data_IF_161947463970
#
_entry.id   IF_161947463970
#
_cell.length_a   1.000
_cell.length_b   1.000
_cell.length_c   1.000
_cell.angle_alpha   90.00
_cell.angle_beta   90.00
_cell.angle_gamma   90.00
#
_symmetry.space_group_name_H-M   'P 1'
#
loop_
_entity.id
_entity.type
_entity.pdbx_description
1 polymer ?
#
# COMPACT_ATOMS: atom_id res chain seq x y z
N UNK A 1 22.38 49.40 -48.63
CA UNK A 1 21.86 48.06 -49.67
C UNK A 1 20.65 47.39 -48.53
N UNK A 2 19.23 47.21 -49.07
CA UNK A 2 18.60 46.67 -48.22
C UNK A 2 18.94 46.19 -46.23
N UNK A 3 18.20 46.19 -45.57
CA UNK A 3 16.25 46.78 -45.43
C UNK A 3 15.56 44.88 -45.92
N UNK A 4 15.08 44.71 -44.81
CA UNK A 4 13.64 43.96 -44.61
C UNK A 4 13.61 43.02 -43.14
N UNK A 5 13.31 43.50 -42.25
CA UNK A 5 11.74 44.25 -41.88
C UNK A 5 10.97 43.02 -41.17
N UNK A 6 10.33 43.04 -39.85
CA UNK A 6 9.38 43.18 -39.05
C UNK A 6 8.63 41.75 -39.26
N UNK A 7 8.20 41.03 -38.13
CA UNK A 7 7.10 40.42 -38.33
C UNK A 7 6.73 39.69 -37.12
N UNK A 8 6.27 40.72 -36.45
CA UNK A 8 5.45 40.27 -34.74
C UNK A 8 3.92 39.41 -35.16
N UNK A 9 3.74 38.35 -35.20
CA UNK A 9 2.64 37.68 -35.36
C UNK A 9 1.56 37.06 -33.90
N UNK A 10 0.75 38.13 -33.13
CA UNK A 10 -0.29 38.01 -32.27
C UNK A 10 -1.16 36.99 -33.01
N UNK A 11 -1.04 35.71 -32.50
CA UNK A 11 -2.74 34.93 -32.59
C UNK A 11 -3.37 35.19 -32.10
N UNK A 12 -4.53 36.25 -31.59
CA UNK A 12 -5.46 35.89 -30.77
C UNK A 12 -6.17 34.27 -31.27
N UNK A 13 -6.18 34.09 -30.28
CA UNK A 13 -7.64 32.73 -30.10
C UNK A 13 -8.22 32.76 -28.92
N UNK A 14 -9.07 34.05 -29.45
CA UNK A 14 -10.47 33.72 -28.31
C UNK A 14 -11.24 32.96 -29.08
N UNK A 15 -11.36 31.68 -28.08
CA UNK A 15 -12.35 30.66 -27.53
C UNK A 15 -12.64 30.01 -26.44
N UNK A 16 -13.49 30.76 -25.48
CA UNK A 16 -13.76 30.57 -24.38
C UNK A 16 -13.94 29.13 -24.02
N UNK A 17 -12.66 28.26 -22.99
CA UNK A 17 -13.05 27.54 -22.25
C UNK A 17 -12.27 27.52 -21.12
N UNK A 18 -13.20 27.66 -19.82
CA UNK A 18 -12.84 28.04 -18.69
C UNK A 18 -11.65 27.07 -18.09
N UNK A 19 -10.44 27.56 -17.80
CA UNK A 19 -9.38 26.83 -17.51
C UNK A 19 -9.06 27.28 -16.19
N UNK A 20 -10.42 26.33 -15.40
CA UNK A 20 -10.62 26.81 -14.19
C UNK A 20 -10.31 25.57 -12.66
N UNK A 21 -8.99 25.19 -13.09
CA UNK A 21 -8.80 23.84 -12.14
C UNK A 21 -7.62 23.04 -12.05
N UNK A 22 -6.58 23.98 -12.51
CA UNK A 22 -5.34 23.05 -12.69
C UNK A 22 -4.39 23.97 -12.18
N UNK A 23 -4.18 25.21 -11.76
CA UNK A 23 -3.60 25.97 -10.94
C UNK A 23 -3.26 25.72 -9.45
N UNK A 24 -4.22 25.68 -9.05
CA UNK A 24 -4.55 25.16 -7.37
C UNK A 24 -4.07 23.89 -6.75
N UNK A 25 -4.13 22.87 -7.46
CA UNK A 25 -3.50 21.41 -7.50
C UNK A 25 -2.22 21.19 -7.52
N UNK A 26 -1.67 22.36 -8.37
CA UNK A 26 0.07 22.07 -8.23
C UNK A 26 0.63 22.91 -7.30
N UNK A 27 -0.01 24.22 -7.11
CA UNK A 27 0.55 24.92 -5.87
C UNK A 27 0.32 24.62 -4.46
N UNK A 28 -1.02 23.97 -4.21
CA UNK A 28 -1.14 22.89 -2.75
C UNK A 28 -0.14 21.85 -2.80
N UNK A 29 -0.08 20.83 -4.14
CA UNK A 29 1.00 20.15 -4.17
C UNK A 29 2.30 19.95 -3.83
N UNK A 30 3.02 21.05 -4.21
CA UNK A 30 4.32 21.53 -4.36
C UNK A 30 4.33 22.14 -2.62
N UNK A 31 3.64 22.98 -1.78
CA UNK A 31 3.68 23.08 -0.66
C UNK A 31 3.74 22.24 0.48
N UNK A 32 2.93 20.79 -0.10
CA UNK A 32 2.65 19.85 1.10
C UNK A 32 4.19 18.84 0.84
N UNK A 33 4.43 19.00 -0.26
CA UNK A 33 5.81 18.25 -0.51
C UNK A 33 7.03 19.00 0.21
N UNK A 34 6.99 20.63 0.24
CA UNK A 34 8.24 21.54 1.25
C UNK A 34 7.62 21.02 2.51
N UNK A 35 6.62 20.90 3.03
CA UNK A 35 6.18 20.92 4.34
C UNK A 35 6.90 19.59 4.66
N UNK A 36 6.79 18.43 4.06
CA UNK A 36 7.14 16.94 4.57
C UNK A 36 8.95 17.05 4.06
N UNK A 37 9.42 17.89 3.46
CA UNK A 37 11.17 18.38 3.21
C UNK A 37 11.52 18.89 4.24
N UNK A 38 10.91 19.70 4.98
CA UNK A 38 11.30 20.64 6.15
C UNK A 38 11.18 19.51 7.05
N UNK A 39 10.15 18.66 7.46
CA UNK A 39 9.92 17.58 8.39
C UNK A 39 10.89 16.96 8.37
N UNK A 40 11.81 16.19 7.65
CA UNK A 40 12.61 15.15 6.97
C UNK A 40 13.90 16.11 7.17
N UNK A 41 14.29 17.00 7.03
CA UNK A 41 15.78 17.89 7.46
C UNK A 41 15.71 17.72 9.24
N UNK A 42 14.50 18.57 10.04
CA UNK A 42 14.41 18.36 11.52
C UNK A 42 14.25 16.50 11.80
N UNK A 43 14.07 15.79 11.22
CA UNK A 43 14.24 14.52 11.68
C UNK A 43 15.98 14.09 11.18
N UNK A 44 16.33 14.30 10.44
CA UNK A 44 17.69 14.30 10.28
C UNK A 44 18.50 14.68 11.08
N UNK A 45 18.33 16.38 11.34
CA UNK A 45 19.21 16.81 12.53
C UNK A 45 18.87 16.19 13.91
N UNK A 46 17.56 15.66 14.32
CA UNK A 46 17.35 15.00 15.47
C UNK A 46 18.45 13.85 15.54
N UNK A 47 18.92 12.81 14.37
CA UNK A 47 19.51 11.88 14.27
C UNK A 47 21.28 12.23 14.47
N UNK A 48 21.40 13.62 14.81
CA UNK A 48 22.95 13.83 14.63
C UNK A 48 23.50 14.00 12.66
N UNK A 49 22.65 13.84 11.93
CA UNK A 49 23.47 14.11 10.61
C UNK A 49 23.62 15.08 10.00
N UNK A 50 24.73 15.30 9.52
CA UNK A 50 24.89 16.48 8.35
C UNK A 50 23.69 16.97 6.83
N UNK A 51 22.85 17.62 6.99
CA UNK A 51 21.95 17.68 6.14
C UNK A 51 22.49 18.49 4.72
N UNK A 52 23.74 18.76 4.71
CA UNK A 52 24.59 19.06 3.83
C UNK A 52 25.53 18.28 2.83
N UNK A 53 25.68 17.25 3.70
CA UNK A 53 26.60 16.02 3.18
C UNK A 53 25.69 15.72 1.76
N UNK A 54 27.14 15.72 1.13
CA UNK A 54 26.35 15.05 -0.43
C UNK A 54 25.31 14.05 -0.19
N UNK A 55 25.89 13.02 0.16
CA UNK A 55 24.48 11.79 0.12
C UNK A 55 23.05 12.15 0.85
N UNK A 56 23.24 13.22 1.50
CA UNK A 56 21.49 13.73 2.09
C UNK A 56 21.20 15.07 1.64
N UNK A 57 21.78 15.71 0.64
CA UNK A 57 21.48 16.85 0.16
C UNK A 57 20.17 16.66 -0.41
N UNK A 58 19.77 16.04 -1.22
CA UNK A 58 18.51 15.73 -2.00
C UNK A 58 17.39 14.26 -1.32
N UNK A 59 18.01 14.08 0.13
CA UNK A 59 17.20 13.35 0.66
C UNK A 59 15.71 13.62 0.74
N UNK A 60 15.63 14.50 1.89
CA UNK A 60 14.28 15.31 1.78
C UNK A 60 13.15 15.27 0.66
N UNK A 61 13.75 15.93 -0.17
CA UNK A 61 12.50 15.87 -1.48
C UNK A 61 12.44 14.01 -2.05
N UNK A 62 13.29 13.22 -2.13
CA UNK A 62 13.07 11.84 -2.35
C UNK A 62 12.15 11.33 -1.29
N UNK A 63 12.38 11.93 -0.07
CA UNK A 63 11.44 11.36 0.61
C UNK A 63 10.13 11.59 0.67
N UNK A 64 9.97 13.02 0.72
CA UNK A 64 8.74 13.63 0.22
C UNK A 64 8.39 13.13 -1.07
N UNK A 65 8.70 12.80 -2.42
CA UNK A 65 7.91 12.23 -3.12
C UNK A 65 8.19 10.55 -3.38
N UNK A 66 8.99 10.35 -2.28
CA UNK A 66 7.98 8.38 -1.53
C UNK A 66 6.73 8.28 -1.14
N UNK A 67 6.75 9.36 -0.15
CA UNK A 67 5.75 9.57 1.37
C UNK A 67 4.41 10.05 -0.11
N UNK A 68 4.27 11.12 -1.03
CA UNK A 68 3.46 11.48 -1.31
C UNK A 68 2.90 10.26 -2.61
N UNK A 69 3.95 9.80 -3.03
CA UNK A 69 3.51 8.73 -4.06
C UNK A 69 3.00 7.66 -3.33
N UNK A 70 3.46 6.87 -2.38
CA UNK A 70 2.58 6.09 -1.70
C UNK A 70 1.46 6.55 -0.42
N UNK A 71 1.34 7.44 -0.46
CA UNK A 71 -0.33 7.87 -0.16
C UNK A 71 -1.12 8.55 -1.00
N UNK A 72 -0.65 8.17 -2.25
CA UNK A 72 -1.42 8.88 -3.86
C UNK A 72 -2.75 8.24 -3.53
N UNK A 73 -3.04 7.22 -2.78
CA UNK A 73 -4.84 6.55 -2.80
C UNK A 73 -5.76 7.52 -1.72
N UNK A 74 -5.31 8.76 -0.77
CA UNK A 74 -6.22 9.09 -0.84
C UNK A 74 -6.77 10.42 -1.88
N UNK A 75 -6.28 10.67 -2.55
CA UNK A 75 -6.72 11.80 -3.58
C UNK A 75 -7.34 10.46 -4.82
N UNK A 76 -7.56 9.55 -4.89
CA UNK A 76 -8.02 8.17 -5.66
C UNK A 76 -9.90 8.05 -5.44
N UNK A 77 -10.34 7.71 -6.23
CA UNK A 77 -11.77 6.83 -5.62
C UNK A 77 -12.29 5.58 -6.69
N UNK A 78 -11.84 4.85 -5.43
CA UNK A 78 -12.27 3.57 -6.02
C UNK A 78 -13.19 3.03 -7.10
N UNK A 79 -14.38 3.99 -6.91
CA UNK A 79 -15.69 4.36 -7.78
C UNK A 79 -15.57 4.93 -9.26
N UNK A 80 -14.66 5.45 -9.40
CA UNK A 80 -14.48 5.93 -10.74
C UNK A 80 -13.71 5.20 -11.62
N UNK A 81 -12.78 4.05 -11.17
CA UNK A 81 -12.02 2.77 -11.68
C UNK A 81 -12.75 1.94 -12.09
N UNK A 82 -13.60 1.61 -11.47
CA UNK A 82 -14.25 0.21 -11.75
C UNK A 82 -15.73 0.50 -12.43
N UNK A 83 -16.29 1.87 -12.67
CA UNK A 83 -17.51 2.40 -13.36
C UNK A 83 -17.07 2.31 -14.76
N UNK A 84 -16.06 2.57 -15.21
CA UNK A 84 -15.22 2.66 -16.87
C UNK A 84 -15.28 1.25 -17.55
N UNK A 85 -15.46 0.17 -16.80
CA UNK A 85 -15.20 -1.51 -17.34
C UNK A 85 -15.60 -2.42 -17.27
N UNK A 86 -17.17 -1.92 -16.51
CA UNK A 86 -17.62 -3.30 -16.72
C UNK A 86 -18.28 -3.86 -18.29
N UNK A 87 -17.98 -5.16 -18.12
CA UNK A 87 -18.50 -5.72 -19.53
C UNK A 87 -19.21 -6.18 -19.33
N UNK A 88 -20.68 -6.75 -20.57
CA UNK A 88 -21.35 -7.40 -20.45
C UNK A 88 -20.64 -9.20 -20.81
N UNK A 89 -20.88 -10.03 -20.23
CA UNK A 89 -20.07 -11.64 -20.73
C UNK A 89 -20.37 -11.75 -22.14
N UNK A 90 -19.44 -12.09 -22.45
CA UNK A 90 -19.61 -12.71 -23.94
C UNK A 90 -19.96 -14.59 -24.22
N UNK A 91 -20.98 -14.36 -24.57
CA UNK A 91 -21.54 -15.76 -24.84
C UNK A 91 -23.12 -16.17 -24.60
N UNK A 92 -23.88 -15.75 -23.72
CA UNK A 92 -24.83 -15.73 -22.86
C UNK A 92 -26.72 -14.98 -23.96
N UNK A 93 -26.64 -16.03 -24.77
CA UNK A 93 -27.99 -16.38 -25.19
C UNK A 93 -29.10 -16.72 -24.18
N UNK A 94 -28.55 -17.56 -23.39
CA UNK A 94 -29.29 -18.46 -22.13
C UNK A 94 -28.76 -17.96 -21.05
N UNK A 95 -29.41 -16.72 -19.90
CA UNK A 95 -29.84 -16.67 -18.94
C UNK A 95 -29.03 -17.23 -17.37
N UNK A 96 -27.68 -17.70 -17.83
CA UNK A 96 -27.01 -18.33 -16.34
C UNK A 96 -25.45 -18.01 -17.14
N UNK A 97 -25.02 -16.78 -16.33
CA UNK A 97 -23.60 -16.12 -16.29
C UNK A 97 -22.84 -17.58 -15.84
N UNK A 98 -21.67 -17.82 -16.88
CA UNK A 98 -20.39 -18.81 -16.70
C UNK A 98 -19.26 -18.11 -16.66
N UNK A 99 -19.16 -16.75 -16.86
CA UNK A 99 -18.06 -16.05 -16.09
C UNK A 99 -16.69 -16.96 -15.35
N UNK A 100 -17.03 -17.22 -14.72
CA UNK A 100 -15.91 -18.42 -13.61
C UNK A 100 -16.02 -19.54 -13.71
N UNK A 101 -16.21 -20.12 -15.34
CA UNK A 101 -16.36 -21.55 -15.57
C UNK A 101 -17.16 -21.98 -14.62
N UNK A 102 -16.60 -23.57 -14.26
CA UNK A 102 -17.60 -24.55 -13.41
C UNK A 102 -17.43 -23.99 -11.86
N UNK A 103 -18.52 -23.00 -11.73
CA UNK A 103 -18.73 -22.84 -9.92
C UNK A 103 -18.81 -21.00 -9.60
N UNK A 104 -18.48 -20.49 -11.27
CA UNK A 104 -18.93 -19.24 -10.74
C UNK A 104 -18.07 -17.75 -10.34
N UNK A 105 -17.21 -18.71 -10.07
CA UNK A 105 -15.97 -17.66 -9.36
C UNK A 105 -14.82 -17.35 -10.48
N UNK A 106 -14.74 -16.12 -10.36
CA UNK A 106 -13.41 -15.34 -10.72
C UNK A 106 -12.36 -14.88 -9.90
N UNK A 107 -11.21 -15.31 -10.14
CA UNK A 107 -10.08 -15.34 -9.17
C UNK A 107 -9.02 -14.40 -9.99
N UNK A 108 -8.61 -13.48 -9.05
CA UNK A 108 -7.54 -12.59 -9.36
C UNK A 108 -6.54 -12.52 -7.92
N UNK A 109 -4.96 -12.89 -8.50
CA UNK A 109 -4.34 -13.36 -7.05
C UNK A 109 -2.62 -12.69 -7.51
N UNK A 110 -1.80 -13.14 -6.22
CA UNK A 110 -0.70 -12.60 -6.36
C UNK A 110 -0.78 -11.54 -6.94
N UNK A 111 -1.20 -10.13 -6.24
CA UNK A 111 -1.13 -8.58 -6.18
C UNK A 111 -0.15 -7.91 -5.33
N UNK A 112 0.88 -7.62 -6.02
CA UNK A 112 2.20 -7.34 -5.13
C UNK A 112 1.77 -5.80 -4.73
N UNK A 113 1.60 -5.38 -3.71
CA UNK A 113 1.06 -4.05 -3.14
C UNK A 113 2.50 -3.25 -1.81
N UNK A 114 2.16 -2.71 -1.51
CA UNK A 114 2.31 -1.87 -0.67
C UNK A 114 1.83 -0.77 0.38
N UNK A 115 1.88 -0.86 1.12
CA UNK A 115 1.01 0.40 1.64
C UNK A 115 1.95 0.70 3.52
N UNK A 116 1.18 1.70 3.90
CA UNK A 116 2.69 2.13 4.98
C UNK A 116 1.27 1.87 6.50
N UNK A 117 2.22 1.67 7.38
CA UNK A 117 0.99 1.02 8.66
C UNK A 117 0.90 2.43 9.27
N UNK A 118 -0.59 2.19 9.63
CA UNK A 118 -0.71 3.48 10.26
C UNK A 118 -0.53 3.55 11.82
N UNK A 119 -0.08 2.61 12.59
CA UNK A 119 0.44 2.92 13.57
C UNK A 119 1.77 2.97 13.80
N UNK A 120 2.77 3.01 12.60
CA UNK A 120 4.50 3.61 13.05
C UNK A 120 4.76 3.83 11.94
N UNK A 121 3.98 4.39 10.76
CA UNK A 121 4.30 4.98 9.52
C UNK A 121 5.56 4.21 8.71
N UNK A 122 6.06 3.23 9.10
CA UNK A 122 6.89 1.77 8.23
C UNK A 122 6.03 1.42 7.53
N UNK A 123 6.53 1.30 5.84
CA UNK A 123 6.06 0.15 5.22
C UNK A 123 5.97 -0.99 4.98
N UNK A 124 4.65 -1.80 4.98
CA UNK A 124 4.82 -3.03 5.01
C UNK A 124 4.26 -3.99 3.56
N UNK A 125 4.73 -5.05 3.22
CA UNK A 125 4.21 -5.53 1.95
C UNK A 125 2.94 -6.47 1.85
N UNK A 126 2.27 -6.26 0.92
CA UNK A 126 0.81 -7.09 0.79
C UNK A 126 0.59 -7.63 -0.50
N UNK A 127 0.24 -9.18 -0.17
CA UNK A 127 -0.18 -9.78 -1.19
C UNK A 127 -1.41 -9.85 -0.97
N UNK A 128 -2.16 -9.37 -2.33
CA UNK A 128 -3.29 -9.29 -2.29
C UNK A 128 -4.01 -10.22 -3.12
N UNK A 129 -4.96 -11.43 -3.20
CA UNK A 129 -6.08 -12.23 -3.53
C UNK A 129 -7.10 -12.19 -3.50
N UNK A 130 -8.46 -11.48 -4.60
CA UNK A 130 -9.48 -11.17 -5.11
C UNK A 130 -10.12 -12.13 -5.16
N UNK A 131 -11.56 -12.94 -5.29
CA UNK A 131 -12.16 -13.54 -5.25
C UNK A 131 -13.78 -13.04 -5.33
N UNK A 132 -14.42 -12.93 -6.56
CA UNK A 132 -16.12 -12.37 -6.48
C UNK A 132 -16.81 -13.63 -8.00
N UNK A 133 -18.29 -13.15 -7.11
CA UNK A 133 -19.05 -14.13 -7.98
C UNK A 133 -19.87 -13.39 -9.04
N UNK A 134 -19.92 -13.13 -10.19
CA UNK A 134 -20.45 -12.01 -10.93
C UNK A 134 -22.12 -12.41 -10.62
N UNK A 135 -22.68 -11.22 -11.00
CA UNK A 135 -24.11 -11.38 -10.90
C UNK A 135 -24.52 -10.60 -12.38
N UNK A 136 -25.79 -10.83 -12.66
CA UNK A 136 -26.38 -9.80 -13.78
C UNK A 136 -25.34 -9.64 -15.29
N UNK A 137 -25.14 -10.87 -15.75
CA UNK A 137 -24.09 -11.10 -16.89
C UNK A 137 -23.11 -9.57 -17.25
N UNK A 138 -22.58 -9.37 -15.76
CA UNK A 138 -21.70 -8.53 -16.04
C UNK A 138 -20.51 -8.70 -15.46
N UNK A 139 -19.15 -8.53 -16.29
CA UNK A 139 -17.70 -8.96 -15.90
C UNK A 139 -16.87 -7.65 -15.76
N UNK A 140 -15.90 -7.93 -14.55
CA UNK A 140 -15.18 -6.38 -15.21
C UNK A 140 -13.40 -6.75 -15.30
N UNK A 141 -12.91 -5.93 -16.04
CA UNK A 141 -11.81 -6.09 -16.49
C UNK A 141 -11.13 -6.79 -15.22
N UNK A 142 -10.09 -7.55 -15.52
CA UNK A 142 -9.20 -8.13 -14.71
C UNK A 142 -8.34 -6.81 -13.89
N UNK A 143 -7.69 -6.25 -14.76
CA UNK A 143 -6.93 -5.17 -14.74
C UNK A 143 -7.77 -3.80 -13.59
N UNK A 144 -8.76 -4.01 -13.31
CA UNK A 144 -9.35 -2.78 -12.49
C UNK A 144 -9.52 -3.80 -10.65
N UNK A 145 -9.72 -4.69 -10.50
CA UNK A 145 -9.55 -5.25 -9.16
C UNK A 145 -8.01 -4.85 -8.78
N UNK A 146 -7.20 -5.06 -9.35
CA UNK A 146 -5.30 -4.97 -9.09
C UNK A 146 -5.55 -2.92 -8.72
N UNK A 147 -6.13 -2.09 -9.43
CA UNK A 147 -6.23 -0.82 -9.60
C UNK A 147 -6.77 -0.13 -8.42
N UNK A 148 -8.26 -1.28 -8.35
CA UNK A 148 -8.78 -0.89 -6.60
C UNK A 148 -8.03 -1.23 -5.49
N UNK A 149 -7.39 -2.43 -5.39
CA UNK A 149 -6.36 -2.72 -4.18
C UNK A 149 -5.46 -1.59 -3.98
N UNK A 150 -4.89 -0.63 -5.06
CA UNK A 150 -4.01 0.01 -5.17
C UNK A 150 -4.31 1.43 -4.61
N UNK A 151 -5.55 1.30 -5.15
CA UNK A 151 -5.87 3.18 -4.46
C UNK A 151 -6.28 2.76 -3.06
N UNK A 152 -6.17 1.99 -1.66
CA UNK A 152 -6.35 1.73 -0.76
C UNK A 152 -5.04 1.39 -0.18
N UNK A 153 -4.20 0.34 -0.81
CA UNK A 153 -3.14 -0.04 -0.57
C UNK A 153 -2.07 1.20 -0.39
N UNK A 154 -2.24 2.34 -1.22
CA UNK A 154 -1.32 3.51 -1.40
C UNK A 154 -2.01 4.64 -0.41
N UNK A 155 -2.22 4.36 0.91
CA UNK A 155 -2.36 5.09 2.04
C UNK A 155 -1.67 4.41 3.31
N UNK A 156 -1.98 5.09 4.80
CA UNK A 156 -1.99 4.36 6.18
C UNK A 156 -3.02 3.25 6.24
N UNK A 157 -2.24 2.19 6.74
CA UNK A 157 -3.23 1.50 6.67
C UNK A 157 -2.91 -0.09 7.74
N UNK A 158 -3.97 -0.69 8.36
CA UNK A 158 -4.40 -1.65 9.02
C UNK A 158 -4.10 -2.61 7.74
N UNK A 159 -4.01 -4.15 8.23
CA UNK A 159 -4.14 -5.06 6.77
C UNK A 159 -5.80 -5.24 7.39
N UNK A 160 -6.52 -5.57 7.99
CA UNK A 160 -7.67 -5.35 7.74
C UNK A 160 -8.44 -4.61 7.44
N UNK A 161 -8.52 -3.30 7.89
CA UNK A 161 -9.47 -2.59 7.84
C UNK A 161 -9.03 -2.14 5.94
N UNK A 162 -7.82 -2.56 5.27
CA UNK A 162 -7.02 -2.79 4.38
C UNK A 162 -8.16 -3.84 3.12
N UNK A 163 -8.49 -5.26 3.88
CA UNK A 163 -8.91 -5.95 3.55
C UNK A 163 -10.54 -5.42 3.42
N UNK A 164 -10.81 -4.90 4.24
CA UNK A 164 -12.57 -4.79 4.38
C UNK A 164 -12.66 -3.45 3.27
N UNK A 165 -11.66 -2.62 3.33
CA UNK A 165 -12.28 -1.00 2.22
C UNK A 165 -12.63 -2.00 0.52
N UNK A 166 -11.44 -2.89 0.39
CA UNK A 166 -11.33 -3.17 -0.80
C UNK A 166 -12.77 -4.25 -1.36
N UNK A 167 -12.80 -5.12 -0.03
CA UNK A 167 -14.06 -5.56 -0.12
C UNK A 167 -15.57 -5.05 -0.44
N UNK A 168 -15.32 -4.33 0.36
CA UNK A 168 -16.36 -3.07 0.19
C UNK A 168 -16.69 -2.13 -0.92
N UNK A 169 -15.26 -1.65 -1.54
CA UNK A 169 -15.23 -1.21 -2.51
C UNK A 169 -15.50 -1.94 -4.48
N UNK A 170 -15.20 -3.18 -3.98
CA UNK A 170 -15.35 -4.01 -5.19
C UNK A 170 -17.23 -4.39 -5.13
N UNK A 171 -17.30 -5.08 -3.97
CA UNK A 171 -18.88 -4.83 -3.82
C UNK A 171 -19.68 -3.61 -4.07
N UNK A 172 -19.54 -2.76 -3.74
CA UNK A 172 -20.47 -1.42 -4.46
C UNK A 172 -20.35 -1.12 -5.84
N UNK A 173 -18.76 -1.73 -6.43
CA UNK A 173 -19.04 -1.01 -7.69
C UNK A 173 -19.35 -2.16 -8.30
N UNK A 174 -19.17 -3.21 -8.26
CA UNK A 174 -19.15 -4.15 -9.28
C UNK A 174 -20.91 -4.36 -8.96
N UNK A 175 -21.04 -4.68 -7.62
CA UNK A 175 -22.12 -5.43 -7.19
C UNK A 175 -22.26 -6.98 -7.43
N UNK A 176 -21.54 -7.62 -7.32
CA UNK A 176 -21.49 -8.87 -7.53
C UNK A 176 -22.37 -9.77 -6.51
N UNK A 177 -22.88 -11.27 -6.36
CA UNK A 177 -23.46 -12.03 -5.76
C UNK A 177 -22.50 -11.99 -4.58
N UNK A 178 -21.03 -11.83 -4.35
CA UNK A 178 -20.34 -11.61 -3.26
C UNK A 178 -18.93 -11.59 -4.11
N UNK A 179 -17.80 -11.02 -3.03
CA UNK A 179 -16.29 -10.77 -3.33
C UNK A 179 -15.89 -11.53 -1.95
N UNK A 180 -14.40 -11.94 -2.02
CA UNK A 180 -14.06 -12.56 -1.16
C UNK A 180 -12.73 -11.68 -1.46
N UNK A 181 -11.85 -11.29 -0.60
CA UNK A 181 -10.67 -10.50 -0.36
C UNK A 181 -9.41 -11.44 0.95
N UNK A 182 -8.36 -11.76 0.56
CA UNK A 182 -7.48 -12.49 1.11
C UNK A 182 -6.13 -11.81 1.42
N UNK A 183 -5.79 -11.00 2.29
CA UNK A 183 -4.23 -10.41 2.33
C UNK A 183 -3.20 -11.30 2.69
N UNK A 184 -1.55 -11.36 2.24
CA UNK A 184 -0.72 -11.66 3.33
C UNK A 184 0.21 -10.57 3.16
N UNK A 185 0.28 -9.97 4.65
CA UNK A 185 1.22 -8.74 5.37
C UNK A 185 2.10 -8.87 5.57
N UNK A 186 3.51 -8.17 5.31
CA UNK A 186 4.66 -8.84 5.78
C UNK A 186 5.28 -7.04 6.62
N UNK A 187 5.51 -7.33 7.33
CA UNK A 187 5.62 -5.27 8.24
C UNK A 187 7.22 -6.09 8.88
N UNK A 188 7.90 -4.46 8.66
CA UNK A 188 9.54 -5.01 8.83
C UNK A 188 9.36 -4.91 10.35
N UNK A 189 10.05 -5.58 11.05
CA UNK A 189 10.31 -5.77 12.31
C UNK A 189 10.98 -4.67 13.29
N UNK A 190 10.41 -4.39 14.48
CA UNK A 190 11.04 -3.25 15.57
C UNK A 190 12.60 -3.91 16.07
N UNK A 191 13.55 -3.11 15.57
CA UNK A 191 14.79 -3.44 16.10
C UNK A 191 14.97 -3.51 17.62
N UNK A 192 14.29 -4.80 18.50
CA UNK A 192 14.50 -4.95 19.90
C UNK A 192 16.13 -5.20 20.31
N UNK A 193 16.72 -4.80 21.28
CA UNK A 193 17.99 -4.80 21.95
C UNK A 193 17.85 -6.44 22.60
N UNK A 194 16.39 -6.92 23.20
CA UNK A 194 16.61 -7.80 24.04
C UNK A 194 15.84 -9.26 22.45
N UNK A 195 15.34 -9.28 21.44
CA UNK A 195 15.45 -9.82 20.41
C UNK A 195 16.27 -10.73 19.73
N UNK A 196 17.90 -9.77 19.55
CA UNK A 196 19.01 -10.60 19.01
C UNK A 196 19.40 -11.54 19.69
N UNK A 197 19.41 -11.90 21.04
CA UNK A 197 19.61 -12.85 21.79
C UNK A 197 18.75 -14.17 21.73
N UNK A 198 17.64 -14.47 21.15
CA UNK A 198 17.11 -15.48 21.74
C UNK A 198 15.90 -16.16 20.61
N UNK A 199 16.28 -15.99 19.08
CA UNK A 199 15.62 -16.52 18.24
C UNK A 199 16.59 -17.17 17.13
N UNK A 200 16.85 -18.36 17.23
CA UNK A 200 17.61 -19.19 16.30
C UNK A 200 17.14 -18.86 14.62
N UNK A 201 15.30 -18.16 14.57
CA UNK A 201 15.13 -18.44 13.06
C UNK A 201 14.48 -16.93 13.02
N UNK A 202 15.88 -16.13 12.74
CA UNK A 202 15.18 -14.97 12.26
C UNK A 202 14.61 -14.56 10.67
N UNK A 203 13.26 -14.64 10.80
CA UNK A 203 12.34 -14.48 9.94
C UNK A 203 12.17 -12.63 10.73
N UNK A 204 12.87 -11.66 9.97
CA UNK A 204 12.89 -10.29 10.29
C UNK A 204 11.63 -9.65 9.68
N UNK A 205 10.40 -10.04 9.52
CA UNK A 205 9.24 -10.19 9.20
C UNK A 205 8.15 -10.35 9.81
N UNK A 206 7.17 -10.02 10.27
CA UNK A 206 6.52 -10.86 10.81
C UNK A 206 5.51 -10.63 9.65
N UNK A 207 4.34 -11.48 9.79
CA UNK A 207 3.51 -12.30 8.57
C UNK A 207 2.14 -12.31 8.94
N UNK A 208 1.17 -11.39 8.65
CA UNK A 208 0.00 -12.16 9.12
C UNK A 208 -1.15 -11.61 8.17
N UNK A 209 -2.11 -12.88 8.18
CA UNK A 209 -2.96 -12.90 7.35
C UNK A 209 -4.54 -12.50 7.39
N UNK A 210 -4.60 -11.77 6.87
CA UNK A 210 -6.55 -11.27 7.11
C UNK A 210 -7.17 -11.76 5.92
N UNK A 211 -8.90 -11.52 6.20
CA UNK A 211 -10.01 -12.02 5.01
C UNK A 211 -10.61 -11.34 5.43
N UNK A 212 -11.33 -11.12 4.44
CA UNK A 212 -12.45 -10.13 4.52
C UNK A 212 -13.77 -10.64 3.34
N UNK A 213 -14.68 -10.78 3.41
CA UNK A 213 -15.67 -11.08 2.67
C UNK A 213 -17.14 -10.50 2.45
N UNK A 214 -17.88 -10.29 1.34
CA UNK A 214 -19.33 -9.67 1.29
C UNK A 214 -20.09 -10.48 0.27
N UNK A 215 -21.30 -10.55 0.60
CA UNK A 215 -22.48 -11.31 0.08
C UNK A 215 -22.57 -12.82 0.60
N UNK A 216 -22.35 -13.57 -0.73
CA UNK A 216 -21.78 -15.19 -0.40
C UNK A 216 -20.90 -15.53 0.45
N UNK A 217 -20.12 -14.30 0.46
CA UNK A 217 -18.58 -14.81 1.25
C UNK A 217 -19.17 -14.24 2.88
N UNK A 218 -19.87 -13.54 3.16
CA UNK A 218 -20.25 -13.51 4.82
C UNK A 218 -19.81 -14.06 5.77
N UNK A 219 -20.63 -15.59 5.55
CA UNK A 219 -20.70 -16.60 6.28
C UNK A 219 -19.09 -17.45 5.80
N UNK A 220 -17.74 -17.22 6.72
CA UNK A 220 -16.63 -18.06 5.90
C UNK A 220 -16.52 -19.32 6.39
N UNK A 221 -17.96 -20.00 6.53
CA UNK A 221 -18.17 -21.63 6.68
C UNK A 221 -18.91 -21.85 5.23
N UNK A 222 -18.91 -21.12 4.31
CA UNK A 222 -20.11 -21.31 3.12
C UNK A 222 -19.35 -22.02 2.58
N UNK A 223 -19.71 -23.34 1.29
CA UNK A 223 -18.75 -24.10 0.66
C UNK A 223 -17.73 -23.15 -0.28
N UNK A 224 -18.38 -21.68 -0.44
CA UNK A 224 -17.63 -21.12 -1.64
C UNK A 224 -16.42 -20.89 -1.31
N UNK A 225 -16.15 -20.22 0.39
CA UNK A 225 -15.27 -20.26 0.81
C UNK A 225 -13.83 -21.25 0.61
N UNK A 226 -14.72 -22.05 0.72
CA UNK A 226 -13.90 -23.58 0.73
C UNK A 226 -12.98 -23.84 -0.37
N UNK A 227 -14.00 -23.54 -1.69
CA UNK A 227 -13.61 -23.35 -3.36
C UNK A 227 -12.71 -22.21 -3.17
N UNK A 228 -12.94 -21.06 -2.94
CA UNK A 228 -12.01 -19.93 -3.10
C UNK A 228 -10.39 -20.30 -2.37
N UNK A 229 -10.61 -21.03 -1.30
CA UNK A 229 -8.89 -21.30 -0.36
C UNK A 229 -8.14 -22.91 -0.99
N UNK A 230 -8.89 -23.13 -1.68
CA UNK A 230 -8.93 -24.66 -2.08
C UNK A 230 -7.94 -24.19 -3.44
N UNK A 231 -8.46 -23.19 -4.18
CA UNK A 231 -8.12 -22.82 -5.43
C UNK A 231 -6.74 -21.66 -5.24
N UNK A 232 -6.61 -21.53 -3.95
CA UNK A 232 -5.43 -20.99 -3.86
C UNK A 232 -4.34 -21.34 -3.29
N UNK A 233 -4.89 -22.38 -2.88
CA UNK A 233 -3.83 -23.63 -2.08
C UNK A 233 -3.49 -24.69 -3.07
N UNK A 234 -4.31 -24.91 -4.17
CA UNK A 234 -3.77 -25.44 -5.35
C UNK A 234 -2.36 -24.77 -6.21
N UNK A 235 -2.58 -23.31 -6.06
CA UNK A 235 -1.63 -22.11 -6.54
C UNK A 235 -0.68 -22.02 -5.55
N UNK A 236 -0.67 -22.75 -4.55
CA UNK A 236 1.14 -22.96 -3.50
C UNK A 236 0.36 -21.75 -2.30
N UNK A 237 -0.49 -21.20 -2.26
CA UNK A 237 -1.09 -20.06 -1.44
C UNK A 237 -1.79 -20.96 -0.29
N UNK A 238 -1.21 -20.79 0.72
CA UNK A 238 -1.27 -21.61 2.15
C UNK A 238 -2.05 -20.44 3.06
N UNK A 239 -3.86 -20.37 2.96
CA UNK A 239 -4.18 -19.69 4.06
C UNK A 239 -4.11 -20.25 5.39
N UNK A 240 -4.61 -21.63 5.29
CA UNK A 240 -5.11 -22.19 6.80
C UNK A 240 -3.80 -22.20 7.89
N UNK A 241 -2.71 -22.31 7.22
CA UNK A 241 -0.61 -21.94 8.17
C UNK A 241 -0.84 -20.87 9.00
N UNK A 242 -1.57 -19.92 8.85
CA UNK A 242 -1.30 -18.26 9.09
C UNK A 242 -2.51 -17.81 10.05
N UNK A 243 -3.43 -18.80 10.05
CA UNK A 243 -4.12 -18.58 11.44
C UNK A 243 -4.23 -19.11 13.21
N UNK A 244 -3.40 -19.30 12.65
CA UNK A 244 -2.22 -20.56 14.25
C UNK A 244 -1.54 -19.22 15.16
N UNK A 245 -2.37 -17.89 15.46
CA UNK A 245 -2.30 -17.05 16.21
C UNK A 245 -3.51 -16.49 16.65
N UNK A 246 -4.27 -17.32 17.45
CA UNK A 246 -5.50 -16.92 18.08
C UNK A 246 -5.14 -15.94 19.19
N UNK A 247 -5.21 -15.10 19.03
CA UNK A 247 -5.27 -13.97 20.40
C UNK A 247 -5.73 -12.67 19.39
N UNK A 248 -7.32 -12.47 19.87
CA UNK A 248 -7.51 -11.16 19.53
C UNK A 248 -6.99 -10.10 20.05
N UNK A 249 -6.16 -9.52 20.53
CA UNK A 249 -5.32 -9.13 21.34
C UNK A 249 -3.82 -8.71 21.14
N UNK A 250 -3.25 -9.83 19.94
CA UNK A 250 -2.07 -9.01 19.35
C UNK A 250 -2.01 -8.21 18.44
N UNK A 251 -1.41 -6.94 18.64
CA UNK A 251 -1.31 -6.07 17.90
C UNK A 251 0.51 -6.53 16.93
N UNK A 252 -0.90 -6.59 15.56
CA UNK A 252 0.37 -6.89 14.10
C UNK A 252 1.59 -6.00 13.91
N UNK A 253 1.31 -4.90 14.57
CA UNK A 253 2.73 -3.37 14.54
C UNK A 253 3.25 -4.04 15.44
N UNK A 254 4.58 -4.34 15.72
CA UNK A 254 5.58 -4.58 17.10
C UNK A 254 5.81 -3.24 17.69
N UNK A 255 5.45 -2.11 17.46
CA UNK A 255 5.39 -0.22 17.69
C UNK A 255 4.49 -0.43 18.62
N UNK A 256 3.82 -1.63 18.96
CA UNK A 256 2.30 -1.07 20.04
C UNK A 256 2.86 -1.74 21.54
N UNK A 257 4.13 -2.81 21.14
CA UNK A 257 4.12 -3.54 22.53
C UNK A 257 5.41 -2.94 23.09
N UNK A 258 5.75 -1.65 22.82
CA UNK A 258 6.67 -0.98 23.03
C UNK A 258 5.99 0.03 24.04
N UNK A 259 6.19 -0.21 25.34
CA UNK A 259 5.95 0.62 26.67
C UNK A 259 7.15 1.32 27.15
N UNK A 260 8.49 0.77 26.99
CA UNK A 260 10.03 1.30 27.58
C UNK A 260 10.71 2.20 26.94
N UNK A 261 11.02 3.41 26.67
CA UNK A 261 12.19 4.43 26.87
C UNK A 261 12.23 5.31 26.87
N UNK A 262 12.82 6.17 26.76
CA UNK A 262 13.29 7.27 27.42
C UNK A 262 12.86 8.60 26.79
N UNK A 263 13.05 9.79 27.23
CA UNK A 263 12.06 11.18 26.58
C UNK A 263 12.57 11.01 24.89
N UNK A 264 11.88 11.09 24.37
CA UNK A 264 11.36 11.11 22.93
C UNK A 264 11.78 12.81 22.32
N UNK A 265 12.57 13.00 21.68
CA UNK A 265 12.83 14.46 20.83
C UNK A 265 11.61 14.88 19.86
N UNK A 266 10.82 15.93 21.11
CA UNK A 266 9.46 17.17 20.75
C UNK A 266 9.46 17.11 19.33
N UNK A 267 10.71 17.92 19.29
CA UNK A 267 10.77 18.82 17.75
C UNK A 267 10.26 17.38 16.49
N UNK A 268 11.00 16.25 16.96
CA UNK A 268 10.84 15.35 16.06
C UNK A 268 9.62 14.41 15.83
N UNK A 269 9.19 14.51 16.83
CA UNK A 269 7.57 14.72 16.91
C UNK A 269 6.73 15.03 16.18
N UNK A 270 6.72 16.56 16.40
CA UNK A 270 6.40 17.35 15.90
C UNK A 270 6.20 17.48 14.38
N UNK A 271 7.48 16.81 14.08
CA UNK A 271 8.17 16.93 12.82
C UNK A 271 7.23 15.66 11.99
N UNK A 272 7.31 14.50 12.30
CA UNK A 272 6.31 13.44 11.80
C UNK A 272 4.65 13.84 11.61
N UNK A 273 4.55 14.67 12.71
CA UNK A 273 2.98 14.79 12.46
C UNK A 273 2.50 16.02 11.75
N UNK A 274 3.58 16.81 11.49
CA UNK A 274 3.52 17.79 10.34
C UNK A 274 3.39 16.84 8.76
N UNK A 275 4.41 15.83 8.86
CA UNK A 275 4.02 14.59 7.42
C UNK A 275 2.85 13.93 7.65
N UNK A 276 2.35 13.68 8.73
CA UNK A 276 0.92 13.41 8.72
C UNK A 276 -0.06 13.78 7.89
N UNK A 277 0.05 14.88 8.43
CA UNK A 277 -0.95 16.61 8.32
C UNK A 277 -0.81 16.63 6.22
N UNK A 278 0.44 16.61 6.12
CA UNK A 278 0.69 17.33 4.66
C UNK A 278 0.19 16.00 3.81
N UNK A 279 0.29 14.66 4.32
CA UNK A 279 -0.42 13.15 3.80
C UNK A 279 -1.97 13.53 3.43
N UNK A 280 -2.57 14.34 3.88
CA UNK A 280 -3.37 14.15 4.22
C UNK A 280 -4.38 13.52 5.27
N UNK A 281 -3.64 13.14 6.12
CA UNK A 281 -4.25 12.50 7.31
C UNK A 281 -4.77 13.40 8.48
N UNK A 282 -5.38 13.27 9.55
CA UNK A 282 -5.41 13.92 10.81
C UNK A 282 -4.28 13.22 11.76
N UNK A 283 -3.69 13.63 12.59
CA UNK A 283 -2.92 13.15 13.79
C UNK A 283 -3.69 12.88 14.93
N UNK A 284 -4.70 13.41 15.23
CA UNK A 284 -5.09 13.37 15.94
C UNK A 284 -6.20 11.98 16.08
N UNK A 285 -6.68 11.64 15.04
CA UNK A 285 -6.94 10.24 14.85
C UNK A 285 -6.91 9.26 15.52
N UNK A 286 -7.39 8.46 16.12
CA UNK A 286 -7.74 7.58 17.25
C UNK A 286 -6.35 6.50 17.18
N UNK A 287 -6.15 6.35 15.83
CA UNK A 287 -5.64 5.08 15.23
C UNK A 287 -4.27 5.89 15.18
N UNK A 288 -3.77 7.17 15.14
CA UNK A 288 -2.73 7.47 14.81
C UNK A 288 -2.09 8.54 15.78
N UNK A 289 -2.98 9.06 16.89
CA UNK A 289 -2.08 9.49 17.92
C UNK A 289 -0.81 9.35 18.59
N UNK A 290 -0.74 7.97 18.33
CA UNK A 290 0.86 7.19 19.21
C UNK A 290 1.68 6.88 17.83
N UNK A 291 1.30 7.66 16.61
CA UNK A 291 1.86 6.75 15.39
C UNK A 291 3.44 8.26 15.50
N UNK A 292 3.52 9.29 15.28
CA UNK A 292 4.04 9.98 15.38
C UNK A 292 5.55 9.71 16.74
N UNK A 293 5.45 9.42 17.55
CA UNK A 293 6.03 8.88 18.58
C UNK A 293 6.38 7.63 18.61
N UNK A 294 6.02 6.75 17.85
CA UNK A 294 6.22 5.46 17.80
C UNK A 294 7.36 5.16 16.27
N UNK A 295 7.13 6.23 15.19
CA UNK A 295 8.24 6.34 14.49
C UNK A 295 9.38 6.73 15.21
N UNK A 296 9.71 8.00 15.54
CA UNK A 296 10.69 8.47 16.26
C UNK A 296 11.10 7.53 17.16
N UNK A 297 10.88 6.74 17.78
CA UNK A 297 11.17 5.90 19.26
C UNK A 297 12.21 4.59 17.83
N UNK A 298 11.49 4.32 16.62
CA UNK A 298 11.83 3.20 15.74
C UNK A 298 13.21 3.60 15.25
N UNK A 299 12.73 5.31 14.81
CA UNK A 299 14.29 5.59 14.06
C UNK A 299 15.40 5.63 15.22
N UNK A 300 15.33 6.17 16.07
CA UNK A 300 16.26 6.49 17.26
C UNK A 300 16.37 4.93 17.51
N UNK A 301 16.54 3.71 17.58
CA UNK A 301 16.00 2.71 17.94
C UNK A 301 17.03 1.80 16.91
N UNK A 302 16.65 2.04 15.69
CA UNK A 302 17.29 2.08 14.86
C UNK A 302 19.11 2.46 14.51
N UNK A 303 18.84 3.60 15.01
CA UNK A 303 20.49 4.51 14.85
C UNK A 303 21.29 3.38 15.60
N UNK A 304 20.79 3.13 16.89
CA UNK A 304 21.46 2.73 18.03
C UNK A 304 21.87 1.07 17.67
N UNK A 305 21.25 0.19 17.10
CA UNK A 305 21.34 -1.20 16.74
C UNK A 305 22.07 -1.40 15.51
N UNK A 306 23.17 -1.97 15.43
CA UNK A 306 23.91 -2.40 14.43
C UNK A 306 23.41 -3.60 13.80
N UNK A 307 22.84 -3.38 13.07
CA UNK A 307 21.85 -3.84 12.31
C UNK A 307 22.70 -3.69 10.97
N UNK A 308 23.71 -4.83 10.45
CA UNK A 308 24.17 -5.74 9.42
C UNK A 308 22.52 -5.71 8.61
N UNK A 309 22.31 -4.87 7.71
CA UNK A 309 20.43 -5.65 7.42
C UNK A 309 21.36 -5.89 6.08
N UNK A 310 20.98 -7.62 6.32
CA UNK A 310 21.14 -8.36 5.13
C UNK A 310 19.96 -8.60 4.16
N UNK A 311 20.12 -7.30 3.30
CA UNK A 311 19.16 -6.88 2.28
C UNK A 311 19.24 -7.56 1.39
N UNK A 312 19.79 -8.86 1.14
CA UNK A 312 19.97 -9.64 0.00
C UNK A 312 19.24 -10.98 0.15
N UNK A 313 18.06 -10.55 0.49
CA UNK A 313 17.05 -12.08 0.51
C UNK A 313 16.18 -10.87 -0.91
N UNK A 314 16.42 -10.45 -2.07
CA UNK A 314 15.63 -9.59 -2.96
C UNK A 314 15.47 -10.21 -4.52
N UNK A 315 17.07 -11.03 -4.31
CA UNK A 315 17.08 -11.82 -5.66
C UNK A 315 16.59 -13.60 -5.66
N UNK A 316 15.07 -13.12 -6.20
CA UNK A 316 14.63 -13.89 -7.41
C UNK A 316 14.58 -15.70 -6.44
N UNK A 317 13.73 -16.54 -6.17
CA UNK A 317 13.50 -17.98 -6.14
C UNK A 317 13.02 -17.83 -7.75
N UNK A 318 14.01 -17.75 -8.38
CA UNK A 318 13.85 -18.82 -9.91
C UNK A 318 14.69 -20.17 -9.40
N UNK A 319 13.92 -21.37 -9.36
CA UNK A 319 14.90 -22.67 -9.75
C UNK A 319 14.81 -22.95 -11.47
N UNK A 320 16.05 -22.99 -11.82
CA UNK A 320 16.22 -23.55 -13.28
C UNK A 320 17.21 -23.53 -13.48
N UNK A 321 17.87 -24.50 -13.04
CA UNK A 321 19.19 -25.09 -13.82
C UNK A 321 19.47 -24.47 -15.09
N UNK A 322 20.84 -24.28 -15.58
CA UNK A 322 21.51 -25.04 -16.98
C UNK A 322 22.74 -23.95 -16.81
N UNK A 323 24.03 -24.48 -16.13
CA UNK A 323 25.24 -23.75 -16.59
C UNK A 323 25.33 -24.37 -17.82
N UNK A 324 26.18 -23.13 -18.58
CA UNK A 324 26.51 -23.05 -19.78
C UNK A 324 27.73 -22.89 -19.39
N UNK A 325 28.84 -23.88 -19.58
CA UNK A 325 30.52 -23.45 -19.51
C UNK A 325 30.64 -22.71 -20.76
N UNK A 326 31.54 -21.74 -21.24
CA UNK A 326 32.45 -21.11 -22.03
C UNK A 326 33.85 -21.48 -21.78
N UNK A 327 34.46 -22.49 -22.17
CA UNK A 327 35.39 -22.79 -22.57
C UNK A 327 36.74 -21.62 -23.45
N UNK A 328 38.01 -20.99 -23.21
CA UNK A 328 38.46 -20.65 -24.17
C UNK A 328 39.90 -21.68 -24.42
#
# INVERSE_FOLDING_TARGET
>A
MGALNEGHFNVELENGVKLGGCIEVGLAEETETLAIEDAVKVLLQGLGEDINREGLRKTPLRVAKALREGTRGYRQKAKDIVQGALFPEAGLESGVGHAGGIGGLVIVRDLDLFSYCESCLLPFQVKCHVGYVPSGQQVVGLSKLSRVADVFAKRLQNPQHLADEVCSALQQGIKPTGVAVVLQCLHIHFPNFESAFFDSNHQGWLKVLVTSGSGVFENEKADIWGDFTSLLKFKGINVEKIQSQDSTDQCWCPSQSFSKMGPVNSGMVTAVASILQSVGEDPLRKELIGTPTRFVKWLMNFKNSNLEMKLNGFVRGRTGSSEIQWGY
#
